data_IF_996103918559
#
_entry.id   IF_996103918559
#
_cell.length_a   1.000
_cell.length_b   1.000
_cell.length_c   1.000
_cell.angle_alpha   90.00
_cell.angle_beta   90.00
_cell.angle_gamma   90.00
#
_symmetry.space_group_name_H-M   'P 1'
#
loop_
_entity.id
_entity.type
_entity.pdbx_description
1 polymer ?
#
# COMPACT_ATOMS: atom_id res chain seq x y z
N UNK A 1 6.69 2.69 -26.37
CA UNK A 1 6.51 3.70 -24.84
C UNK A 1 6.43 2.75 -23.75
N UNK A 2 6.09 3.29 -22.45
CA UNK A 2 5.91 2.69 -21.50
C UNK A 2 4.65 1.51 -21.41
N UNK A 3 3.57 2.04 -22.22
CA UNK A 3 2.44 1.46 -22.40
C UNK A 3 2.34 -0.14 -23.10
N UNK A 4 3.09 -0.09 -23.50
CA UNK A 4 3.66 -1.33 -24.73
C UNK A 4 3.82 -2.62 -23.29
N UNK A 5 4.46 -1.61 -22.61
CA UNK A 5 5.18 -2.92 -21.41
C UNK A 5 4.50 -2.47 -19.97
N UNK A 6 3.01 -2.23 -20.04
CA UNK A 6 2.32 -2.05 -19.20
C UNK A 6 1.03 -3.26 -19.41
N UNK A 7 -0.03 -3.28 -18.38
CA UNK A 7 -0.80 -4.21 -17.83
C UNK A 7 -2.01 -3.23 -17.24
N UNK A 8 -2.60 -2.95 -17.58
CA UNK A 8 -3.97 -2.40 -16.83
C UNK A 8 -4.96 -2.79 -16.54
N UNK A 9 -4.99 -3.08 -15.45
CA UNK A 9 -6.80 -3.26 -14.84
C UNK A 9 -7.57 -2.24 -14.01
N UNK A 10 -8.58 -1.98 -14.60
CA UNK A 10 -9.65 -1.17 -13.87
C UNK A 10 -10.48 -1.70 -13.04
N UNK A 11 -11.00 -1.24 -11.81
CA UNK A 11 -12.11 -1.49 -11.04
C UNK A 11 -12.86 -0.02 -11.39
N UNK A 12 -13.85 0.18 -11.74
CA UNK A 12 -15.09 1.29 -11.55
C UNK A 12 -15.78 1.13 -10.20
N UNK A 13 -15.76 2.42 -9.94
CA UNK A 13 -17.00 2.50 -8.72
C UNK A 13 -18.05 1.92 -8.78
N UNK A 14 -18.87 2.02 -10.45
CA UNK A 14 -20.41 1.35 -10.59
C UNK A 14 -19.75 -0.31 -10.64
N UNK A 15 -19.69 -0.51 -10.82
CA UNK A 15 -19.45 -1.78 -10.91
C UNK A 15 -19.87 -2.68 -9.18
N UNK A 16 -20.11 -4.17 -9.31
CA UNK A 16 -20.82 -4.53 -8.13
C UNK A 16 -19.84 -4.97 -7.19
N UNK A 17 -19.64 -5.19 -5.54
CA UNK A 17 -18.47 -4.93 -4.86
C UNK A 17 -17.50 -6.32 -5.11
N UNK A 18 -18.14 -7.34 -5.54
CA UNK A 18 -17.16 -8.38 -5.73
C UNK A 18 -16.32 -8.11 -6.50
N UNK A 19 -16.66 -7.67 -7.76
CA UNK A 19 -16.00 -7.77 -8.97
C UNK A 19 -14.78 -6.54 -8.62
N UNK A 20 -14.97 -5.61 -7.65
CA UNK A 20 -13.97 -4.58 -7.24
C UNK A 20 -13.18 -5.31 -6.09
N UNK A 21 -13.90 -5.72 -5.12
CA UNK A 21 -12.62 -6.93 -4.48
C UNK A 21 -11.81 -8.04 -5.30
N UNK A 22 -12.50 -8.56 -6.41
CA UNK A 22 -11.20 -9.50 -7.32
C UNK A 22 -10.58 -8.76 -7.93
N UNK A 23 -10.57 -7.46 -8.33
CA UNK A 23 -9.65 -6.81 -9.12
C UNK A 23 -8.10 -6.74 -8.40
N UNK A 24 -8.09 -6.84 -7.40
CA UNK A 24 -6.45 -6.60 -6.87
C UNK A 24 -5.45 -7.91 -7.17
N UNK A 25 -6.66 -9.47 -6.26
CA UNK A 25 -6.15 -10.36 -6.47
C UNK A 25 -5.87 -10.79 -7.63
N UNK A 26 -6.39 -10.40 -9.07
CA UNK A 26 -5.97 -10.85 -10.50
C UNK A 26 -5.51 -10.11 -11.02
N UNK A 27 -5.08 -8.90 -10.03
CA UNK A 27 -3.92 -8.07 -10.73
C UNK A 27 -2.75 -8.66 -10.38
N UNK A 28 -2.55 -9.45 -8.98
CA UNK A 28 -1.86 -10.03 -8.49
C UNK A 28 -1.21 -10.66 -9.25
N UNK A 29 -2.23 -12.22 -9.45
CA UNK A 29 -2.17 -12.92 -10.02
C UNK A 29 -1.42 -12.57 -11.05
N UNK A 30 -1.20 -12.07 -12.29
CA UNK A 30 -0.98 -11.70 -13.29
C UNK A 30 0.63 -10.97 -13.36
N UNK A 31 0.71 -10.70 -12.13
CA UNK A 31 2.00 -10.15 -11.41
C UNK A 31 3.32 -11.00 -11.16
N UNK A 32 2.65 -11.88 -10.57
CA UNK A 32 3.13 -13.62 -10.14
C UNK A 32 3.40 -14.22 -11.07
N UNK A 33 2.33 -14.51 -12.37
CA UNK A 33 2.62 -14.95 -13.86
C UNK A 33 4.24 -14.04 -14.10
N UNK A 34 4.18 -12.60 -14.23
CA UNK A 34 5.29 -12.28 -14.84
C UNK A 34 6.61 -12.69 -13.84
N UNK A 35 6.85 -12.16 -12.66
CA UNK A 35 7.52 -13.09 -12.00
C UNK A 35 8.03 -14.55 -11.70
N UNK A 36 7.09 -15.37 -12.05
CA UNK A 36 7.50 -16.96 -11.89
C UNK A 36 7.62 -17.45 -13.10
N UNK A 37 6.68 -17.17 -13.73
CA UNK A 37 6.58 -17.83 -15.32
C UNK A 37 7.84 -17.15 -16.24
N UNK A 38 7.78 -15.96 -16.20
CA UNK A 38 8.79 -14.98 -17.16
C UNK A 38 9.81 -14.85 -16.81
N UNK A 39 10.31 -14.73 -14.71
CA UNK A 39 11.38 -14.85 -14.80
C UNK A 39 11.07 -13.01 -14.45
N UNK A 40 10.83 -12.26 -14.38
CA UNK A 40 10.84 -10.90 -15.12
C UNK A 40 10.63 -9.76 -13.06
N UNK A 41 11.54 -8.89 -13.38
CA UNK A 41 10.64 -7.88 -12.31
C UNK A 41 9.78 -7.21 -12.66
N UNK A 42 8.71 -7.23 -11.60
CA UNK A 42 7.00 -6.62 -11.72
C UNK A 42 7.10 -5.18 -11.03
N UNK A 43 7.10 -3.92 -11.61
CA UNK A 43 6.49 -2.72 -10.81
C UNK A 43 5.13 -3.10 -10.58
N UNK A 44 4.18 -3.19 -9.59
CA UNK A 44 2.86 -3.14 -9.29
C UNK A 44 2.43 -1.91 -8.36
N UNK A 45 1.60 -1.22 -9.39
CA UNK A 45 1.22 0.25 -9.01
C UNK A 45 -0.67 0.02 -8.51
N UNK A 46 -0.73 0.38 -7.39
CA UNK A 46 -2.21 0.07 -6.83
C UNK A 46 -2.93 1.57 -6.62
N UNK A 47 -3.64 1.66 -7.39
CA UNK A 47 -4.42 3.33 -6.83
C UNK A 47 -6.02 2.87 -6.84
N UNK A 48 -6.36 2.67 -5.32
CA UNK A 48 -5.46 2.74 -3.87
C UNK A 48 -6.02 1.57 -3.37
N UNK A 49 -5.13 1.27 -2.70
CA UNK A 49 -5.35 -0.32 -1.68
C UNK A 49 -6.86 -0.03 -0.81
N UNK A 50 -6.63 1.22 -0.30
CA UNK A 50 -8.35 1.64 0.29
C UNK A 50 -9.47 0.62 -0.22
N UNK A 51 -9.40 1.02 -1.65
CA UNK A 51 -11.03 1.01 -2.43
C UNK A 51 -11.04 -0.84 -2.68
N UNK A 52 -10.62 -1.67 -2.09
CA UNK A 52 -10.01 -2.96 -2.11
C UNK A 52 -10.74 -3.25 -0.57
N UNK A 53 -10.28 -2.40 0.45
CA UNK A 53 -10.92 -2.29 1.85
C UNK A 53 -12.18 -2.44 1.78
N UNK A 54 -12.69 -1.10 0.93
CA UNK A 54 -13.94 -0.73 1.24
C UNK A 54 -14.92 -2.00 0.51
N UNK A 55 -14.74 -2.27 -0.75
CA UNK A 55 -15.01 -3.59 -1.30
C UNK A 55 -15.51 -4.82 -0.76
N UNK A 56 -14.48 -5.10 -0.30
CA UNK A 56 -14.57 -6.10 1.13
C UNK A 56 -15.78 -6.21 1.96
N UNK A 57 -15.87 -4.60 2.57
CA UNK A 57 -16.90 -4.05 3.82
C UNK A 57 -18.07 -4.30 3.10
N UNK A 58 -18.31 -3.81 1.92
CA UNK A 58 -19.28 -3.62 1.08
C UNK A 58 -20.25 -5.39 0.93
N UNK A 59 -18.58 -6.21 0.78
CA UNK A 59 -19.05 -7.84 0.31
C UNK A 59 -19.97 -8.56 1.61
N UNK A 60 -18.99 -8.00 2.73
CA UNK A 60 -18.99 -8.51 3.90
C UNK A 60 -20.95 -8.28 4.75
N UNK A 61 -20.90 -7.28 4.11
CA UNK A 61 -22.33 -6.19 4.61
C UNK A 61 -23.03 -6.79 3.80
N UNK A 62 -22.94 -7.60 2.38
CA UNK A 62 -24.00 -8.10 1.61
C UNK A 62 -24.28 -9.85 2.43
N UNK A 63 -23.23 -10.22 2.81
CA UNK A 63 -23.44 -11.63 3.64
C UNK A 63 -24.02 -11.83 5.02
N UNK A 64 -24.16 -10.26 5.31
CA UNK A 64 -25.05 -9.89 6.62
C UNK A 64 -23.73 -10.39 7.82
N UNK A 65 -22.59 -10.49 7.74
CA UNK A 65 -21.46 -10.43 8.47
C UNK A 65 -21.59 -9.43 9.73
N UNK A 66 -21.80 -9.77 10.75
CA UNK A 66 -21.52 -8.72 11.73
C UNK A 66 -20.35 -7.62 11.81
N UNK A 67 -20.65 -6.30 11.58
CA UNK A 67 -19.48 -5.69 11.50
C UNK A 67 -18.43 -5.55 12.86
N UNK A 68 -17.14 -5.48 12.66
CA UNK A 68 -16.00 -5.18 13.61
C UNK A 68 -15.93 -3.86 14.02
N UNK A 69 -14.73 -3.46 14.15
CA UNK A 69 -14.45 -1.62 14.70
C UNK A 69 -14.85 -0.83 13.72
N UNK A 70 -15.23 0.00 13.88
CA UNK A 70 -15.18 1.32 12.84
C UNK A 70 -16.11 0.87 11.24
N UNK A 71 -17.35 -0.25 11.71
CA UNK A 71 -17.63 -0.62 10.44
C UNK A 71 -16.84 -1.62 9.54
N UNK A 72 -15.90 -1.95 9.72
CA UNK A 72 -15.22 -2.98 8.74
C UNK A 72 -15.68 -4.29 8.86
N UNK A 73 -15.40 -5.10 7.84
CA UNK A 73 -15.27 -6.89 8.21
C UNK A 73 -14.41 -7.27 8.72
N UNK A 74 -14.77 -8.20 9.58
CA UNK A 74 -14.05 -8.89 10.39
C UNK A 74 -12.73 -9.53 9.94
N UNK A 75 -12.59 -10.18 8.99
CA UNK A 75 -12.05 -10.41 7.91
C UNK A 75 -10.82 -9.50 7.23
N UNK A 76 -10.95 -8.19 7.81
CA UNK A 76 -9.78 -7.01 7.10
C UNK A 76 -7.96 -7.59 7.15
N UNK A 77 -7.85 -7.87 8.76
CA UNK A 77 -6.64 -8.47 8.29
C UNK A 77 -6.22 -9.44 7.75
N UNK A 78 -6.93 -10.76 7.51
CA UNK A 78 -6.80 -11.64 7.06
C UNK A 78 -6.99 -11.41 5.00
N UNK A 79 -7.97 -10.98 4.96
CA UNK A 79 -7.95 -9.94 3.74
C UNK A 79 -7.06 -9.43 2.95
N UNK A 80 -6.04 -8.54 3.53
CA UNK A 80 -5.28 -7.41 3.67
C UNK A 80 -4.08 -8.46 3.03
N UNK A 81 -3.65 -9.32 4.87
CA UNK A 81 -3.13 -9.96 4.33
C UNK A 81 -2.24 -11.05 3.56
N UNK A 82 -3.13 -11.49 3.13
CA UNK A 82 -3.98 -12.61 1.53
C UNK A 82 -3.08 -11.69 0.12
N UNK A 83 -3.19 -10.81 0.21
CA UNK A 83 -2.64 -9.82 -0.51
C UNK A 83 -1.84 -9.19 -0.62
N UNK A 84 -1.06 -9.06 0.35
CA UNK A 84 0.32 -8.03 0.51
C UNK A 84 1.56 -9.10 0.67
N UNK A 85 0.98 -9.90 1.53
CA UNK A 85 2.36 -11.14 1.62
C UNK A 85 2.49 -11.70 0.56
N UNK A 86 1.92 -11.46 -0.82
CA UNK A 86 2.13 -12.12 -2.22
C UNK A 86 3.04 -11.48 -2.83
N UNK A 87 3.23 -9.87 -2.70
CA UNK A 87 4.07 -8.71 -2.98
C UNK A 87 5.55 -9.25 -2.36
N UNK A 88 5.99 -9.98 -3.36
CA UNK A 88 7.59 -10.79 -2.59
C UNK A 88 8.21 -10.97 -3.58
N UNK A 89 9.51 -10.83 -3.08
CA UNK A 89 10.43 -11.76 -4.26
C UNK A 89 10.80 -12.67 -4.27
N UNK A 90 11.20 -13.40 -5.35
CA UNK A 90 11.45 -14.99 -5.22
C UNK A 90 13.08 -15.25 -5.74
N UNK A 91 13.48 -16.23 -5.69
CA UNK A 91 15.03 -16.25 -6.37
C UNK A 91 15.29 -15.82 -7.61
N UNK A 92 14.37 -15.72 -8.64
CA UNK A 92 14.17 -15.64 -10.18
C UNK A 92 14.02 -14.48 -10.75
N UNK A 93 12.92 -13.54 -9.73
CA UNK A 93 12.53 -12.12 -9.61
C UNK A 93 12.17 -11.54 -8.59
N UNK A 94 11.35 -10.16 -8.68
CA UNK A 94 10.57 -9.75 -7.41
C UNK A 94 9.72 -8.87 -8.28
N UNK A 95 8.60 -8.59 -7.28
CA UNK A 95 7.49 -7.62 -7.65
C UNK A 95 7.85 -6.47 -6.16
N UNK A 96 7.52 -5.50 -6.98
CA UNK A 96 7.66 -4.31 -6.12
C UNK A 96 6.59 -3.50 -6.16
N UNK A 97 6.00 -3.30 -4.87
CA UNK A 97 4.91 -2.28 -5.58
C UNK A 97 5.05 -0.53 -5.05
N UNK A 98 4.33 0.09 -5.19
CA UNK A 98 3.76 1.30 -4.46
C UNK A 98 2.53 1.63 -4.91
N UNK A 99 2.11 1.95 -3.41
CA UNK A 99 0.51 1.76 -3.42
C UNK A 99 -0.02 3.16 -2.42
N UNK A 100 -1.06 3.67 -3.69
CA UNK A 100 -1.74 5.11 -2.67
C UNK A 100 -2.45 4.58 -1.69
N UNK A 101 -2.57 4.77 -0.46
CA UNK A 101 -3.12 4.33 0.87
C UNK A 101 -4.20 5.86 0.92
N UNK A 102 -5.53 6.14 1.27
CA UNK A 102 -6.06 6.40 1.45
C UNK A 102 -6.40 6.59 3.05
N UNK A 103 -5.55 7.68 3.93
CA UNK A 103 -6.12 7.66 5.27
C UNK A 103 -7.63 8.22 5.37
N UNK A 104 -8.53 7.72 6.10
CA UNK A 104 -9.90 8.66 6.51
C UNK A 104 -9.60 9.60 7.46
N UNK A 105 -10.21 10.72 7.21
CA UNK A 105 -9.96 12.16 8.25
C UNK A 105 -8.27 12.25 8.77
N UNK A 106 -7.53 11.80 8.16
CA UNK A 106 -6.33 11.72 8.37
C UNK A 106 -5.75 10.90 9.77
N UNK A 107 -6.61 9.84 9.88
CA UNK A 107 -6.27 9.36 11.48
C UNK A 107 -5.54 7.71 10.93
N UNK A 108 -4.43 8.05 11.34
CA UNK A 108 -3.61 6.76 10.99
C UNK A 108 -3.88 5.58 12.17
N UNK A 109 -4.56 5.51 13.15
CA UNK A 109 -4.98 4.83 14.19
C UNK A 109 -6.68 4.26 13.14
N UNK A 110 -7.09 4.34 12.37
CA UNK A 110 -8.02 3.55 11.41
C UNK A 110 -7.34 2.44 10.92
N UNK A 111 -8.22 1.20 11.55
CA UNK A 111 -7.77 0.01 11.42
C UNK A 111 -7.41 -0.57 10.03
N UNK A 112 -7.73 0.16 8.89
CA UNK A 112 -7.59 -0.21 7.79
C UNK A 112 -5.99 0.11 7.06
N UNK A 113 -6.21 1.81 7.62
CA UNK A 113 -4.58 2.11 8.16
C UNK A 113 -3.79 1.59 8.34
N UNK A 114 -4.38 1.17 9.61
CA UNK A 114 -2.90 0.41 10.19
C UNK A 114 -2.79 -0.88 10.14
N UNK A 115 -3.45 -1.34 9.69
CA UNK A 115 -3.30 -3.23 9.09
C UNK A 115 -2.30 -2.52 7.50
N UNK A 116 -2.53 -2.20 6.35
CA UNK A 116 -1.89 -1.36 5.01
C UNK A 116 -0.28 -1.43 5.39
N UNK A 117 -0.40 -0.29 6.57
CA UNK A 117 1.12 -0.06 7.18
C UNK A 117 1.85 -0.54 8.07
N UNK A 118 1.06 -2.09 8.67
CA UNK A 118 2.36 -3.13 8.78
C UNK A 118 3.05 -3.74 7.78
N UNK A 119 2.06 -3.86 6.64
CA UNK A 119 2.92 -4.61 5.87
C UNK A 119 3.73 -4.36 4.96
N UNK A 120 4.20 -2.50 4.88
CA UNK A 120 4.95 -1.69 4.05
C UNK A 120 6.67 -1.89 4.59
N UNK A 121 7.26 -2.14 3.65
CA UNK A 121 8.37 -1.92 3.84
C UNK A 121 8.93 -0.32 4.23
N UNK A 122 7.75 0.61 3.74
CA UNK A 122 8.32 2.04 3.28
C UNK A 122 6.86 2.96 3.62
N UNK A 123 7.00 4.13 3.88
CA UNK A 123 5.58 4.77 3.89
C UNK A 123 6.24 6.10 3.96
N UNK A 124 5.69 6.67 2.54
CA UNK A 124 5.89 8.86 2.04
C UNK A 124 4.60 9.19 2.95
N UNK A 125 4.04 10.08 3.71
CA UNK A 125 3.34 10.34 4.51
C UNK A 125 3.24 11.80 3.80
N UNK A 126 2.43 11.99 2.87
CA UNK A 126 1.97 13.71 2.27
C UNK A 126 1.16 14.41 3.50
N UNK A 127 1.29 15.66 3.77
CA UNK A 127 0.69 16.75 4.61
C UNK A 127 0.00 17.39 3.87
N UNK A 128 -0.99 18.13 4.40
CA UNK A 128 -2.07 18.72 4.01
C UNK A 128 -1.36 20.32 4.54
N UNK A 129 -1.38 20.49 5.73
CA UNK A 129 -0.39 21.33 6.61
C UNK A 129 0.66 22.26 6.20
N UNK A 130 2.18 20.92 5.16
CA UNK A 130 2.88 21.43 4.50
C UNK A 130 2.64 22.30 2.96
N UNK A 131 1.65 21.50 2.38
CA UNK A 131 0.88 21.76 1.34
C UNK A 131 0.14 22.98 1.61
N UNK A 132 -0.42 23.72 2.79
CA UNK A 132 -1.20 24.62 2.99
C UNK A 132 -0.22 26.21 3.10
N UNK A 133 1.22 25.97 3.12
CA UNK A 133 2.38 26.62 3.68
C UNK A 133 3.31 26.79 2.52
N UNK A 134 2.64 26.24 1.08
CA UNK A 134 3.34 25.97 0.19
C UNK A 134 5.01 25.51 0.27
N UNK A 135 5.06 24.24 1.01
CA UNK A 135 6.04 24.00 1.21
C UNK A 135 6.47 22.20 0.36
N UNK A 136 7.02 22.71 -0.93
CA UNK A 136 6.86 21.15 -1.92
C UNK A 136 7.96 20.91 -1.75
N UNK A 137 8.27 18.85 -2.04
CA UNK A 137 7.28 18.11 -1.49
C UNK A 137 6.60 18.39 -0.34
N UNK A 138 5.12 18.10 -0.48
CA UNK A 138 4.71 18.37 0.85
C UNK A 138 4.51 17.20 1.83
N UNK A 139 5.83 17.19 2.23
CA UNK A 139 6.21 15.15 2.68
C UNK A 139 6.57 15.86 4.60
N UNK A 140 5.96 14.72 5.31
CA UNK A 140 6.17 14.52 6.62
C UNK A 140 7.25 13.83 7.05
N UNK A 141 8.23 14.24 6.93
CA UNK A 141 9.59 13.17 7.33
C UNK A 141 9.58 12.94 8.62
N UNK A 142 9.25 13.06 9.32
CA UNK A 142 8.14 12.57 11.01
C UNK A 142 7.72 11.48 10.91
N UNK A 143 6.35 11.39 9.86
CA UNK A 143 5.63 11.08 10.05
C UNK A 143 6.03 9.61 8.91
N UNK A 144 6.98 10.13 8.08
CA UNK A 144 7.28 8.69 7.02
C UNK A 144 8.31 8.02 7.47
N UNK A 145 8.48 6.50 7.39
CA UNK A 145 9.32 5.61 7.66
C UNK A 145 10.05 4.85 6.33
N UNK A 146 11.23 4.09 6.77
CA UNK A 146 11.56 2.91 6.15
C UNK A 146 12.16 1.55 6.76
N UNK A 147 11.95 0.54 6.89
CA UNK A 147 12.41 -0.43 7.69
C UNK A 147 14.05 -0.69 6.56
N UNK A 148 14.36 0.06 5.88
CA UNK A 148 15.15 -0.05 4.93
C UNK A 148 16.53 1.18 5.39
N UNK A 149 15.86 1.82 6.56
CA UNK A 149 16.57 2.93 6.85
C UNK A 149 17.59 2.16 8.25
N UNK A 150 18.65 1.38 7.67
CA UNK A 150 19.44 0.67 8.44
C UNK A 150 20.79 1.03 7.62
N UNK A 151 22.14 1.11 8.87
CA UNK A 151 23.35 1.15 8.87
C UNK A 151 23.78 0.49 7.38
N UNK A 152 23.28 -1.34 7.60
CA UNK A 152 23.97 -2.11 6.59
C UNK A 152 23.04 -2.11 5.41
N UNK A 153 21.73 -1.06 5.00
CA UNK A 153 21.41 -0.98 3.34
C UNK A 153 21.56 0.50 3.05
N UNK A 154 21.45 1.40 3.84
CA UNK A 154 21.94 2.40 3.32
C UNK A 154 23.32 3.09 3.54
N UNK A 155 23.77 2.32 4.57
CA UNK A 155 25.79 2.90 4.60
C UNK A 155 25.36 3.69 5.47
N UNK A 156 26.72 3.58 6.77
CA UNK A 156 26.53 4.18 8.19
C UNK A 156 26.26 6.25 7.54
N UNK A 157 26.65 6.79 7.01
CA UNK A 157 26.72 7.90 7.17
C UNK A 157 25.54 8.66 6.77
N UNK A 158 24.52 7.86 5.83
CA UNK A 158 23.31 8.14 5.82
C UNK A 158 22.27 8.11 6.24
N UNK A 159 22.61 6.99 7.24
CA UNK A 159 21.75 6.47 8.46
C UNK A 159 21.78 7.68 9.49
N UNK A 160 22.97 8.13 10.01
CA UNK A 160 23.62 9.12 10.72
C UNK A 160 22.78 10.56 10.70
N UNK A 161 23.07 10.77 8.70
CA UNK A 161 22.08 12.28 8.57
C UNK A 161 21.08 11.89 8.96
N UNK A 162 20.36 10.73 8.47
CA UNK A 162 19.21 10.97 8.38
C UNK A 162 18.33 10.99 9.81
N UNK A 163 19.00 10.25 10.96
CA UNK A 163 18.67 10.69 12.39
C UNK A 163 18.51 12.26 12.76
N UNK A 164 19.84 12.58 12.76
CA UNK A 164 20.32 13.99 13.15
C UNK A 164 19.42 14.97 12.61
N UNK A 165 18.93 14.75 10.98
CA UNK A 165 17.64 15.54 10.65
C UNK A 165 16.63 15.40 10.94
N UNK A 166 16.00 14.28 11.15
CA UNK A 166 14.53 13.92 12.18
C UNK A 166 15.01 14.15 13.54
N UNK A 167 16.00 14.30 14.81
CA UNK A 167 15.91 14.50 15.94
C UNK A 167 16.06 16.20 15.58
N UNK A 168 16.33 17.09 14.67
CA UNK A 168 16.43 18.65 14.83
C UNK A 168 14.68 18.88 14.37
N UNK A 169 14.31 18.20 13.55
CA UNK A 169 12.84 18.46 12.81
C UNK A 169 11.86 18.37 14.05
N UNK A 170 12.08 17.22 14.74
CA UNK A 170 11.40 17.16 16.14
C UNK A 170 11.16 17.90 16.86
#
# INVERSE_FOLDING_TARGET
>A
GVLENTVMLFGQMNEVPGVRFLIGKTALTMAEYFRDEQHRDVLLLIDNIFRFVQAGSEVSGLLGRMPSRVGYQPTLATELAELEERITSTHSAAITSVQAVYVPEDDFTDPAAAHIFSHLSGSVVLSRKRASEGLYPAIDPLASSSVMLTPSVVGQRHYDIARAVRRTLA
#
